data_IF_563339881801
#
_entry.id   IF_563339881801
#
_cell.length_a   1.000
_cell.length_b   1.000
_cell.length_c   1.000
_cell.angle_alpha   90.00
_cell.angle_beta   90.00
_cell.angle_gamma   90.00
#
_symmetry.space_group_name_H-M   'P 1'
#
loop_
_entity.id
_entity.type
_entity.pdbx_description
1 polymer ?
#
# COMPACT_ATOMS: atom_id res chain seq x y z
N UNK A 1 10.51 10.53 -3.77
CA UNK A 1 9.07 10.39 -3.84
C UNK A 1 8.94 9.40 -4.22
N UNK A 2 7.82 8.42 -3.58
CA UNK A 2 6.91 7.06 -3.63
C UNK A 2 6.04 7.43 -3.92
N UNK A 3 5.22 6.66 -4.97
CA UNK A 3 3.88 6.79 -5.84
C UNK A 3 3.13 5.74 -5.39
N UNK A 4 2.38 6.13 -4.76
CA UNK A 4 1.45 5.10 -4.70
C UNK A 4 0.14 4.90 -5.18
N UNK A 5 -0.31 3.60 -5.77
CA UNK A 5 -1.65 4.00 -6.70
C UNK A 5 -2.54 2.95 -5.80
N UNK A 6 -3.68 3.32 -5.82
CA UNK A 6 -4.37 2.95 -5.11
C UNK A 6 -5.83 2.83 -6.28
N UNK A 7 -6.51 1.21 -5.81
CA UNK A 7 -7.50 0.97 -6.52
C UNK A 7 -8.60 0.62 -6.16
N UNK A 8 -9.97 0.72 -7.10
CA UNK A 8 -11.04 0.19 -6.10
C UNK A 8 -11.83 0.66 -4.32
N UNK A 9 -11.65 0.12 -3.56
CA UNK A 9 -12.55 0.81 -2.51
C UNK A 9 -11.22 1.57 -2.08
N UNK A 10 -10.23 1.24 -1.85
CA UNK A 10 -9.30 2.13 -1.24
C UNK A 10 -9.12 3.46 -1.77
N UNK A 11 -9.76 4.02 -2.79
CA UNK A 11 -9.83 5.52 -3.40
C UNK A 11 -10.79 6.12 -2.48
N UNK A 12 -12.07 5.23 -2.11
CA UNK A 12 -12.73 5.74 -1.24
C UNK A 12 -12.43 6.49 0.16
N UNK A 13 -10.94 5.57 0.96
CA UNK A 13 -10.28 6.05 1.71
C UNK A 13 -9.39 7.53 1.37
N UNK A 14 -9.13 7.71 0.04
CA UNK A 14 -8.15 9.01 -0.15
C UNK A 14 -9.10 10.08 -0.92
N UNK A 15 -10.06 9.98 -0.30
CA UNK A 15 -10.96 10.96 -0.99
C UNK A 15 -11.11 11.00 -2.69
N UNK A 16 -11.03 9.83 -2.80
CA UNK A 16 -11.11 9.55 -4.33
C UNK A 16 -9.94 9.86 -5.36
N UNK A 17 -9.09 9.89 -4.44
CA UNK A 17 -7.46 9.55 -5.49
C UNK A 17 -6.80 8.70 -5.77
N UNK A 18 -6.43 8.61 -7.06
CA UNK A 18 -5.92 7.43 -7.90
C UNK A 18 -4.27 7.15 -7.46
N UNK A 19 -3.65 8.39 -6.90
CA UNK A 19 -2.66 8.42 -6.68
C UNK A 19 -2.41 9.06 -5.77
N UNK A 20 -1.14 8.71 -4.64
CA UNK A 20 -1.21 9.61 -3.47
C UNK A 20 0.51 9.27 -3.60
N UNK A 21 1.24 10.32 -3.57
CA UNK A 21 2.68 10.56 -3.68
C UNK A 21 3.11 11.30 -2.31
N UNK A 22 4.34 10.47 -1.73
CA UNK A 22 5.07 10.28 -0.69
C UNK A 22 6.39 10.94 -0.87
N UNK A 23 6.83 11.83 0.33
CA UNK A 23 8.26 12.52 0.05
C UNK A 23 9.09 11.15 0.43
N UNK A 24 8.62 10.01 1.11
CA UNK A 24 9.58 9.15 1.40
C UNK A 24 8.78 8.20 2.36
N UNK A 25 9.44 6.56 2.29
CA UNK A 25 9.26 5.68 3.04
C UNK A 25 10.49 4.69 2.98
N UNK A 26 10.41 4.11 4.32
CA UNK A 26 11.57 3.02 4.31
C UNK A 26 11.70 1.81 4.01
N UNK A 27 9.78 1.58 4.27
CA UNK A 27 9.32 0.27 3.58
C UNK A 27 7.80 0.64 3.34
N UNK A 28 7.33 -0.80 3.14
CA UNK A 28 6.10 -0.85 2.77
C UNK A 28 5.10 -0.65 4.18
N UNK A 29 5.62 -0.77 5.64
CA UNK A 29 5.11 -0.61 6.54
C UNK A 29 4.89 0.91 6.98
N UNK A 30 5.78 1.44 7.00
CA UNK A 30 6.09 2.79 7.10
C UNK A 30 5.41 3.64 6.04
N UNK A 31 5.06 2.91 4.37
CA UNK A 31 4.51 3.73 3.31
C UNK A 31 2.89 3.58 3.72
N UNK A 32 2.21 2.61 4.41
CA UNK A 32 1.31 2.07 4.88
C UNK A 32 1.08 3.42 6.13
N UNK A 33 2.12 3.29 7.08
CA UNK A 33 1.57 4.61 8.15
C UNK A 33 1.70 5.42 7.83
N UNK A 34 2.42 6.26 6.91
CA UNK A 34 1.76 7.85 6.48
C UNK A 34 0.72 7.77 6.03
N UNK A 35 0.08 6.65 5.13
CA UNK A 35 -1.15 6.85 4.35
C UNK A 35 -1.91 7.17 5.03
N UNK A 36 -2.26 6.16 6.43
CA UNK A 36 -3.19 6.01 7.32
C UNK A 36 -3.02 7.67 8.26
N UNK A 37 -1.82 8.22 8.39
CA UNK A 37 -1.78 9.76 8.76
C UNK A 37 -2.56 10.53 8.13
N UNK A 38 -2.54 10.58 6.69
CA UNK A 38 -2.86 11.01 5.41
C UNK A 38 -4.22 11.36 5.43
N UNK A 39 -4.77 9.63 5.36
CA UNK A 39 -6.25 8.99 5.10
C UNK A 39 -6.49 8.23 6.04
N UNK A 40 -7.11 8.59 7.55
CA UNK A 40 -7.09 7.52 8.13
C UNK A 40 -8.67 6.27 8.33
N UNK A 41 -8.03 5.56 8.41
CA UNK A 41 -9.16 4.31 8.05
C UNK A 41 -8.42 3.56 7.05
N UNK A 42 -7.54 3.69 5.91
CA UNK A 42 -6.97 3.46 4.81
C UNK A 42 -5.90 2.09 5.82
N UNK A 43 -5.41 2.75 6.08
CA UNK A 43 -4.28 1.53 6.84
C UNK A 43 -4.83 -0.07 7.57
N UNK A 44 -6.06 0.25 8.08
CA UNK A 44 -6.32 -1.10 8.46
C UNK A 44 -6.96 -2.13 7.19
N UNK A 45 -7.04 -1.63 6.03
CA UNK A 45 -7.69 -2.14 4.54
C UNK A 45 -6.51 -2.92 4.44
N UNK A 46 -5.55 -2.39 4.16
CA UNK A 46 -4.07 -3.11 3.85
C UNK A 46 -3.49 -3.82 4.73
N UNK A 47 -2.91 -3.83 6.34
CA UNK A 47 -2.63 -4.30 6.85
C UNK A 47 -3.45 -4.95 8.13
N UNK A 48 -3.14 -5.79 8.82
CA UNK A 48 -3.87 -6.26 10.15
C UNK A 48 -3.28 -5.48 11.18
N UNK A 49 -4.10 -6.11 12.66
CA UNK A 49 -3.52 -5.38 13.81
C UNK A 49 -1.96 -5.42 13.92
N UNK A 50 -1.64 -6.35 13.39
CA UNK A 50 0.08 -7.06 13.44
C UNK A 50 0.97 -6.33 12.77
N UNK A 51 0.52 -5.46 12.01
CA UNK A 51 1.35 -4.38 10.95
C UNK A 51 1.60 -5.75 9.49
N UNK A 52 1.05 -6.53 9.19
CA UNK A 52 1.36 -7.49 8.06
C UNK A 52 0.02 -7.21 7.22
N UNK A 53 0.60 -7.37 5.74
CA UNK A 53 -0.25 -7.46 4.44
C UNK A 53 -1.35 -8.70 4.51
N UNK A 54 -2.66 -7.89 4.38
CA UNK A 54 -3.66 -8.88 4.46
C UNK A 54 -3.62 -9.42 3.36
N UNK A 55 -3.90 -10.98 3.46
CA UNK A 55 -4.15 -11.86 2.57
C UNK A 55 -4.90 -11.82 1.33
N UNK A 56 -5.37 -10.96 1.48
CA UNK A 56 -6.82 -11.24 0.23
C UNK A 56 -6.34 -9.47 -0.77
N UNK A 57 -5.59 -8.79 0.01
CA UNK A 57 -4.57 -7.78 -0.73
C UNK A 57 -3.61 -8.25 -1.38
N UNK A 58 -3.15 -7.38 -2.52
CA UNK A 58 -1.93 -7.55 -3.44
C UNK A 58 -1.31 -6.01 -3.40
N UNK A 59 0.26 -6.43 -3.03
CA UNK A 59 0.85 -4.98 -3.29
C UNK A 59 2.38 -5.21 -4.21
N UNK A 60 1.93 -4.23 -5.06
CA UNK A 60 3.17 -4.52 -6.08
C UNK A 60 3.91 -3.11 -6.28
N UNK A 61 5.61 -3.60 -5.84
CA UNK A 61 6.40 -2.43 -5.43
C UNK A 61 7.25 -2.58 -7.00
N UNK A 62 6.89 -1.75 -7.73
CA UNK A 62 6.96 -1.72 -9.26
C UNK A 62 6.42 -2.72 -10.02
N UNK A 63 7.13 -4.01 -10.35
CA UNK A 63 6.89 -4.90 -11.40
C UNK A 63 6.38 -6.20 -10.55
N UNK A 64 7.20 -5.93 -8.97
CA UNK A 64 7.08 -7.04 -8.00
C UNK A 64 6.07 -7.58 -7.22
N UNK A 65 5.62 -8.36 -7.12
CA UNK A 65 4.91 -8.79 -5.68
C UNK A 65 5.68 -8.63 -4.48
N UNK A 66 5.12 -7.81 -3.91
CA UNK A 66 6.10 -7.88 -2.34
C UNK A 66 5.75 -9.70 -1.57
N UNK A 67 5.03 -10.20 -1.66
CA UNK A 67 5.30 -11.48 -0.48
C UNK A 67 6.05 -12.31 -1.47
N UNK A 68 7.17 -11.22 -2.54
CA UNK A 68 8.30 -12.78 -3.00
C UNK A 68 9.36 -11.63 -2.41
N UNK A 69 9.32 -10.40 -2.41
CA UNK A 69 10.28 -9.55 -1.48
C UNK A 69 10.33 -10.16 0.03
N UNK A 70 9.67 -8.79 0.61
CA UNK A 70 9.76 -8.66 2.20
C UNK A 70 8.26 -8.55 3.07
N UNK A 71 7.24 -8.64 2.22
CA UNK A 71 5.75 -8.31 2.40
C UNK A 71 6.05 -6.86 2.93
N UNK A 72 5.56 -6.72 4.30
CA UNK A 72 5.53 -5.59 5.01
C UNK A 72 6.66 -5.04 5.57
N UNK A 73 8.05 -5.32 5.19
CA UNK A 73 9.11 -5.43 5.82
C UNK A 73 10.11 -4.50 3.94
N UNK A 74 9.93 -5.43 3.10
CA UNK A 74 10.27 -4.49 1.66
C UNK A 74 10.43 -3.45 1.71
N UNK A 75 11.77 -2.77 1.44
CA UNK A 75 12.51 -1.59 1.67
C UNK A 75 11.91 -1.18 -0.12
N UNK A 76 11.73 0.42 -0.06
CA UNK A 76 11.47 1.18 -0.56
C UNK A 76 12.60 2.73 -1.09
N UNK A 77 12.56 2.77 -2.51
CA UNK A 77 13.20 3.91 -3.08
C UNK A 77 12.44 5.01 -3.22
N UNK A 78 13.48 5.81 -3.64
CA UNK A 78 12.96 7.20 -4.05
C UNK A 78 12.77 6.42 -5.74
N UNK A 79 11.87 7.22 -6.19
CA UNK A 79 11.51 6.55 -7.19
C UNK A 79 9.98 5.61 -7.15
N UNK A 80 10.12 4.77 -6.35
CA UNK A 80 9.52 3.37 -6.43
C UNK A 80 7.43 3.74 -7.02
N UNK A 81 7.23 3.03 -7.38
CA UNK A 81 5.64 3.02 -7.49
C UNK A 81 5.02 1.81 -6.96
N UNK A 82 4.38 1.77 -6.13
CA UNK A 82 3.37 1.51 -5.50
C UNK A 82 2.53 0.99 -5.34
N UNK A 83 1.65 -0.65 -6.10
CA UNK A 83 0.47 -0.56 -6.93
C UNK A 83 -0.91 -1.64 -5.24
N UNK A 84 -1.55 -1.03 -4.91
CA UNK A 84 -2.02 -1.43 -3.90
C UNK A 84 -3.74 -2.47 -4.85
N UNK A 85 -3.89 -3.61 -4.91
CA UNK A 85 -4.97 -3.81 -5.49
C UNK A 85 -5.61 -4.76 -4.00
N UNK A 86 -6.60 -4.39 -3.73
CA UNK A 86 -7.69 -6.06 -3.03
C UNK A 86 -8.10 -6.98 -4.50
N UNK A 87 -7.42 -7.81 -3.85
CA UNK A 87 -7.96 -8.96 -4.70
C UNK A 87 -9.85 -9.32 -4.69
N UNK A 88 -9.76 -9.47 -5.90
CA UNK A 88 -10.88 -9.25 -6.43
C UNK A 88 -11.71 -11.17 -5.69
N UNK A 89 -12.17 -11.20 -4.32
CA UNK A 89 -12.47 -12.17 -3.96
C UNK A 89 -13.36 -12.72 -4.70
N UNK A 90 -13.22 -13.88 -5.95
CA UNK A 90 -14.22 -14.30 -6.13
C UNK A 90 -13.65 -15.49 -5.64
N UNK A 91 -12.99 -15.43 -5.25
CA UNK A 91 -12.62 -16.85 -5.08
C UNK A 91 -11.13 -16.47 -3.61
#
# INVERSE_FOLDING_TARGET
>A
MIRVRLTAQLRDYAHGARVVDLDSAADLRGMVGKLEKSFPGIGGRIVDDQGKIRAHVNVFVNSENCRELGEEKTPLRDGDVVYILPSVSGG
#
